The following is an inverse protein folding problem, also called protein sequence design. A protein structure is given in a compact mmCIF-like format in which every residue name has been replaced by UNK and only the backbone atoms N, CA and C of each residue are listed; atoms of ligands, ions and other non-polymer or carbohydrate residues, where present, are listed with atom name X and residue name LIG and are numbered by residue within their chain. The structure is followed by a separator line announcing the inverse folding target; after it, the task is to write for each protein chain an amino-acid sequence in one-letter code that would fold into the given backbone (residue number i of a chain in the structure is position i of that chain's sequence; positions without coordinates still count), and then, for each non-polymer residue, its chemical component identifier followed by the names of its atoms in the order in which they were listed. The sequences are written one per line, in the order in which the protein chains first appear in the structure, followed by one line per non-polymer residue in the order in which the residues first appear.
data_IF_253030229726
#
_entry.id   IF_253030229726
#
_cell.length_a   1.000
_cell.length_b   1.000
_cell.length_c   1.000
_cell.angle_alpha   90.00
_cell.angle_beta   90.00
_cell.angle_gamma   90.00
#
_symmetry.space_group_name_H-M   'P 1'
#
loop_
_entity.id
_entity.type
_entity.pdbx_description
1 polymer ?
#
# COMPACT_ATOMS: atom_id res chain seq x y z
N UNK A 1 -8.05 24.15 -11.15
CA UNK A 1 -9.13 22.91 -10.58
C UNK A 1 -9.85 23.50 -10.07
N UNK A 2 -11.11 23.67 -10.77
CA UNK A 2 -12.19 24.42 -10.31
C UNK A 2 -13.63 23.39 -10.44
N UNK A 3 -13.92 23.49 -8.84
CA UNK A 3 -15.21 21.90 -8.74
C UNK A 3 -14.15 21.01 -7.87
N UNK A 4 -13.36 21.46 -7.33
CA UNK A 4 -13.17 19.79 -6.23
C UNK A 4 -13.25 20.40 -4.60
N UNK A 5 -14.71 21.38 -4.40
CA UNK A 5 -14.60 21.59 -2.70
C UNK A 5 -14.87 20.61 -1.64
N UNK A 6 -15.40 19.56 -2.08
CA UNK A 6 -14.92 18.08 -0.98
C UNK A 6 -14.18 16.97 -0.88
N UNK A 7 -13.16 16.85 -2.04
CA UNK A 7 -12.36 16.15 -2.33
C UNK A 7 -10.82 16.98 -1.54
N UNK A 8 -10.22 16.05 -1.08
CA UNK A 8 -9.22 16.26 -0.13
C UNK A 8 -7.84 16.38 -0.63
N UNK A 9 -7.91 15.30 -1.82
CA UNK A 9 -6.81 14.72 -2.71
C UNK A 9 -7.48 14.24 -3.58
N UNK A 10 -6.70 14.36 -4.75
CA UNK A 10 -7.00 12.69 -6.00
C UNK A 10 -7.56 11.91 -5.40
N UNK A 11 -7.92 11.02 -6.15
CA UNK A 11 -8.73 9.71 -5.90
C UNK A 11 -6.82 8.77 -5.70
N UNK A 12 -7.15 7.90 -4.83
CA UNK A 12 -5.92 6.97 -4.75
C UNK A 12 -6.89 5.71 -5.23
N UNK A 13 -5.82 4.75 -5.64
CA UNK A 13 -6.30 3.75 -6.92
C UNK A 13 -5.80 2.87 -7.09
N UNK A 14 -6.25 1.65 -5.71
CA UNK A 14 -5.64 1.02 -4.72
C UNK A 14 -5.72 -0.48 -5.97
N UNK A 15 -4.70 -1.33 -6.06
CA UNK A 15 -5.03 -2.69 -6.54
C UNK A 15 -5.10 -3.55 -5.63
N UNK A 16 -6.47 -4.56 -5.96
CA UNK A 16 -6.35 -5.47 -4.21
C UNK A 16 -6.72 -6.74 -5.19
N UNK A 17 -6.31 -8.00 -5.34
CA UNK A 17 -7.09 -8.72 -6.42
C UNK A 17 -6.93 -8.68 -7.72
N UNK A 18 -8.50 -8.48 -8.09
CA UNK A 18 -8.93 -8.33 -9.53
C UNK A 18 -9.23 -7.32 -9.44
N UNK A 19 -9.31 -6.82 -9.03
CA UNK A 19 -9.89 -4.90 -8.75
C UNK A 19 -9.26 -3.92 -8.47
N UNK A 20 -9.62 -2.77 -8.68
CA UNK A 20 -9.11 -1.51 -8.19
C UNK A 20 -10.03 -0.67 -6.94
N UNK A 21 -9.92 -0.81 -5.88
CA UNK A 21 -10.07 0.06 -5.11
C UNK A 21 -9.78 1.34 -5.44
N UNK A 22 -11.04 2.23 -5.69
CA UNK A 22 -10.79 3.73 -5.72
C UNK A 22 -11.16 4.76 -4.85
N UNK A 23 -10.50 5.06 -4.11
CA UNK A 23 -10.67 5.41 -2.67
C UNK A 23 -10.67 6.86 -2.61
N UNK A 24 -11.24 7.92 -1.75
CA UNK A 24 -10.87 9.14 -1.83
C UNK A 24 -11.68 9.35 -0.65
N UNK A 25 -10.91 10.36 0.18
CA UNK A 25 -11.14 11.12 1.07
C UNK A 25 -11.72 12.73 0.68
N UNK A 26 -12.47 12.89 1.91
CA UNK A 26 -13.14 13.93 1.45
C UNK A 26 -13.42 14.96 2.78
N UNK A 27 -13.98 16.55 2.36
CA UNK A 27 -13.74 16.95 3.56
C UNK A 27 -15.14 17.58 3.83
N UNK A 28 -15.83 17.21 3.37
CA UNK A 28 -17.53 16.96 3.48
C UNK A 28 -18.38 15.93 3.31
N UNK A 29 -19.33 15.73 4.24
CA UNK A 29 -20.23 14.35 3.62
C UNK A 29 -21.24 14.43 2.88
N UNK A 30 -20.86 13.47 1.42
CA UNK A 30 -21.17 13.27 0.39
C UNK A 30 -22.02 11.79 0.00
N UNK A 31 -22.94 11.64 -1.05
CA UNK A 31 -23.14 9.91 -1.60
C UNK A 31 -22.07 9.97 -2.89
N UNK A 32 -21.25 9.55 -3.18
CA UNK A 32 -19.98 9.40 -4.19
C UNK A 32 -20.55 7.56 -5.15
N UNK A 33 -19.68 7.99 -6.29
CA UNK A 33 -19.34 6.60 -6.76
C UNK A 33 -18.42 6.77 -8.04
N UNK A 34 -18.04 6.07 -8.96
CA UNK A 34 -17.21 6.15 -9.81
C UNK A 34 -18.00 5.22 -10.88
N UNK A 35 -17.96 6.24 -12.44
CA UNK A 35 -18.55 5.89 -13.70
C UNK A 35 -16.80 5.50 -14.27
N UNK A 36 -17.17 4.02 -14.83
CA UNK A 36 -16.04 3.60 -15.84
C UNK A 36 -16.99 3.19 -16.64
N UNK A 37 -16.85 3.72 -18.58
CA UNK A 37 -17.80 3.63 -19.15
C UNK A 37 -19.02 3.74 -19.34
N UNK A 38 -19.93 2.82 -19.08
CA UNK A 38 -21.62 2.91 -19.12
C UNK A 38 -21.76 2.53 -17.49
N UNK A 39 -20.78 2.17 -16.95
CA UNK A 39 -21.21 1.59 -15.73
C UNK A 39 -20.82 2.73 -14.28
N UNK A 40 -21.63 2.16 -13.27
CA UNK A 40 -21.02 2.90 -11.99
C UNK A 40 -21.18 2.60 -10.87
N UNK A 41 -20.09 2.41 -10.12
CA UNK A 41 -19.50 1.59 -9.05
C UNK A 41 -19.57 2.69 -7.67
N UNK A 42 -20.55 2.25 -6.99
CA UNK A 42 -21.00 2.65 -5.46
C UNK A 42 -20.23 2.65 -4.99
N UNK A 43 -20.11 3.82 -3.58
CA UNK A 43 -19.78 3.08 -2.17
C UNK A 43 -20.77 2.83 -1.61
N UNK A 44 -21.39 1.48 -1.34
CA UNK A 44 -22.44 0.62 -0.88
C UNK A 44 -22.38 -0.08 0.11
N UNK A 45 -20.76 0.01 1.15
CA UNK A 45 -20.08 -0.94 2.29
C UNK A 45 -21.39 -1.31 3.22
N UNK A 46 -22.39 -0.62 3.35
CA UNK A 46 -23.82 -0.96 4.09
C UNK A 46 -24.83 -1.83 3.76
N UNK A 47 -24.27 -1.98 2.00
CA UNK A 47 -25.30 -3.33 0.95
C UNK A 47 -26.35 -2.69 0.31
N UNK A 48 -26.93 -1.50 0.83
CA UNK A 48 -28.32 -1.12 0.08
C UNK A 48 -28.36 0.35 -0.21
N UNK A 49 -27.53 0.65 0.85
CA UNK A 49 -27.38 2.64 0.73
C UNK A 49 -26.19 3.17 0.26
N UNK A 50 -26.02 4.15 -0.04
CA UNK A 50 -24.81 5.05 -0.91
C UNK A 50 -24.20 5.27 0.88
N UNK A 51 -23.03 5.16 0.87
CA UNK A 51 -22.06 5.48 2.19
C UNK A 51 -21.77 6.72 2.17
N UNK A 52 -22.23 7.66 3.36
CA UNK A 52 -21.54 9.32 3.77
C UNK A 52 -20.30 8.84 4.57
N UNK A 53 -19.11 8.33 4.06
CA UNK A 53 -17.90 8.35 4.82
C UNK A 53 -17.18 9.67 4.55
N UNK A 54 -16.00 9.56 5.16
CA UNK A 54 -14.91 10.77 5.28
C UNK A 54 -14.09 10.07 4.32
N UNK A 55 -14.00 9.06 4.15
CA UNK A 55 -13.12 8.10 3.08
C UNK A 55 -13.81 7.50 2.13
N UNK A 56 -14.30 7.60 0.86
CA UNK A 56 -15.09 6.49 0.09
C UNK A 56 -14.39 5.36 -0.75
N UNK A 57 -14.84 4.46 -0.78
CA UNK A 57 -13.91 3.19 -1.12
C UNK A 57 -15.33 2.56 -2.39
N UNK A 58 -14.65 2.68 -3.80
CA UNK A 58 -15.62 2.18 -4.85
C UNK A 58 -14.59 1.45 -5.21
N UNK A 59 -15.50 -0.37 -5.86
CA UNK A 59 -14.70 -1.40 -6.25
C UNK A 59 -15.05 -1.53 -7.56
N UNK A 60 -14.27 -1.72 -8.24
CA UNK A 60 -14.10 -1.69 -9.84
C UNK A 60 -13.28 -2.31 -10.25
N UNK A 61 -13.67 -3.60 -11.46
CA UNK A 61 -12.95 -4.72 -11.75
C UNK A 61 -11.95 -4.20 -12.66
N UNK A 62 -10.87 -4.49 -12.41
CA UNK A 62 -9.72 -3.84 -12.86
C UNK A 62 -9.41 -3.94 -14.61
N UNK A 63 -10.02 -5.15 -14.87
CA UNK A 63 -10.13 -5.23 -16.52
C UNK A 63 -11.32 -4.13 -17.03
N UNK A 64 -11.85 -3.76 -16.28
CA UNK A 64 -12.82 -2.83 -17.09
C UNK A 64 -12.13 -1.31 -17.10
N UNK A 65 -11.34 -0.84 -16.19
CA UNK A 65 -10.78 0.41 -15.80
C UNK A 65 -9.29 0.31 -17.20
N UNK A 66 -9.21 -0.91 -16.77
CA UNK A 66 -7.63 -1.16 -17.75
C UNK A 66 -8.25 -0.66 -19.22
N UNK A 67 -9.16 -1.13 -19.36
CA UNK A 67 -9.77 -1.13 -20.79
C UNK A 67 -10.20 0.31 -21.45
N UNK A 68 -11.11 1.26 -19.99
CA UNK A 68 -11.04 1.85 -20.43
C UNK A 68 -10.53 3.43 -20.42
N UNK A 69 -9.40 3.09 -19.50
CA UNK A 69 -8.23 4.45 -19.34
C UNK A 69 -8.60 5.54 -18.95
N UNK A 70 -9.39 5.51 -18.13
CA UNK A 70 -10.53 6.90 -17.63
C UNK A 70 -11.48 6.33 -16.78
N UNK A 71 -11.45 7.21 -15.72
CA UNK A 71 -13.02 7.10 -14.69
C UNK A 71 -13.12 8.69 -14.77
N UNK A 72 -14.75 8.89 -13.77
CA UNK A 72 -15.05 9.99 -13.19
C UNK A 72 -15.61 9.51 -12.02
N UNK A 73 -15.20 10.28 -11.23
CA UNK A 73 -15.58 10.44 -9.82
C UNK A 73 -17.06 11.71 -9.88
N UNK A 74 -18.00 10.73 -9.40
CA UNK A 74 -19.29 11.59 -9.64
C UNK A 74 -19.64 11.73 -7.57
N UNK A 75 -20.03 12.80 -7.13
CA UNK A 75 -20.59 13.10 -6.05
C UNK A 75 -21.92 14.18 -5.95
N UNK A 76 -22.33 13.72 -5.13
CA UNK A 76 -23.36 14.69 -4.11
C UNK A 76 -23.48 14.91 -2.88
N UNK A 77 -22.86 16.18 -2.39
CA UNK A 77 -23.00 16.48 -1.23
C UNK A 77 -23.89 16.47 -0.06
N UNK A 78 -24.09 16.40 0.86
CA UNK A 78 -25.22 15.75 1.47
C UNK A 78 -25.12 17.19 2.34
N UNK A 79 -26.90 18.18 2.52
CA UNK A 79 -27.26 18.37 2.94
C UNK A 79 -28.12 18.47 4.23
N UNK A 80 -28.97 17.43 4.20
CA UNK A 80 -29.42 16.89 5.44
C UNK A 80 -29.78 15.61 5.35
N UNK A 81 -29.84 14.61 5.89
CA UNK A 81 -30.31 12.57 6.20
C UNK A 81 -31.76 13.37 6.83
N UNK A 82 -32.79 13.12 5.93
CA UNK A 82 -34.11 12.71 6.48
C UNK A 82 -34.56 11.51 6.93
N UNK A 83 -35.63 11.23 7.52
CA UNK A 83 -36.02 9.98 8.00
C UNK A 83 -36.09 8.76 6.46
N UNK A 84 -36.68 9.60 5.39
CA UNK A 84 -36.85 8.50 4.45
C UNK A 84 -36.91 9.00 2.93
N UNK A 85 -35.56 10.14 3.11
CA UNK A 85 -34.70 10.80 2.14
C UNK A 85 -33.66 11.55 2.51
N UNK A 86 -32.55 11.89 1.39
CA UNK A 86 -31.09 12.40 1.73
C UNK A 86 -31.76 13.85 0.82
N UNK A 87 -31.03 14.62 1.45
CA UNK A 87 -31.32 16.40 0.47
C UNK A 87 -29.65 16.33 0.13
N UNK A 88 -29.42 16.57 -1.25
CA UNK A 88 -28.52 16.72 -1.66
C UNK A 88 -28.29 17.96 -2.33
N UNK A 89 -26.90 18.41 -3.10
CA UNK A 89 -26.70 19.18 -3.63
C UNK A 89 -26.62 18.81 -4.79
N UNK A 90 -26.66 19.73 -6.47
CA UNK A 90 -26.63 19.02 -7.50
C UNK A 90 -25.56 17.68 -7.62
N UNK A 91 -25.13 17.13 -8.65
CA UNK A 91 -24.30 16.22 -8.98
C UNK A 91 -23.18 17.33 -9.74
N UNK A 92 -22.01 16.92 -8.90
CA UNK A 92 -20.58 17.49 -9.40
C UNK A 92 -19.90 15.91 -10.02
N UNK A 93 -19.15 16.38 -11.08
CA UNK A 93 -18.90 15.14 -11.98
C UNK A 93 -17.02 15.76 -12.02
N UNK A 94 -15.99 14.65 -12.16
CA UNK A 94 -14.76 15.21 -12.20
C UNK A 94 -13.80 14.07 -12.80
N UNK A 95 -13.47 13.88 -14.32
CA UNK A 95 -13.04 12.80 -14.94
C UNK A 95 -11.50 13.18 -14.78
N UNK A 96 -10.54 11.92 -14.71
CA UNK A 96 -9.44 11.32 -14.77
C UNK A 96 -8.79 10.11 -15.48
N UNK A 97 -8.00 10.42 -16.54
CA UNK A 97 -6.88 9.56 -17.02
C UNK A 97 -6.48 8.55 -16.52
N UNK A 98 -6.35 7.51 -16.48
CA UNK A 98 -6.01 6.17 -16.43
C UNK A 98 -4.89 5.46 -16.82
N UNK A 99 -3.70 5.24 -16.52
CA UNK A 99 -2.33 3.96 -17.09
C UNK A 99 -2.48 2.94 -16.37
N UNK A 100 -3.35 1.96 -17.25
CA UNK A 100 -2.70 0.29 -16.07
C UNK A 100 -1.60 0.18 -16.61
N UNK A 101 -0.51 -0.76 -15.72
CA UNK A 101 0.81 -1.19 -15.78
C UNK A 101 0.64 -1.90 -16.94
N UNK A 102 0.76 -2.13 -18.32
CA UNK A 102 0.94 -2.53 -19.19
C UNK A 102 2.59 -2.98 -20.00
N UNK A 103 2.44 -4.56 -20.58
CA UNK A 103 3.34 -4.23 -21.41
C UNK A 103 4.75 -5.05 -20.48
N UNK A 104 5.97 -5.63 -21.30
CA UNK A 104 7.03 -6.71 -20.82
C UNK A 104 7.43 -5.70 -19.10
N UNK A 105 7.62 -4.05 -19.44
CA UNK A 105 8.39 -3.20 -18.73
C UNK A 105 7.37 -3.00 -17.79
N UNK A 106 8.15 -2.71 -16.22
CA UNK A 106 7.21 -1.60 -15.95
C UNK A 106 8.20 -1.14 -14.75
N UNK A 107 8.49 0.43 -14.13
CA UNK A 107 8.97 0.98 -12.94
C UNK A 107 7.66 1.28 -11.56
N UNK A 108 7.93 0.84 -10.88
CA UNK A 108 7.61 0.75 -9.32
C UNK A 108 8.32 2.07 -8.53
N UNK A 109 8.01 2.86 -7.49
CA UNK A 109 8.54 3.45 -6.40
C UNK A 109 7.78 3.02 -4.98
N UNK A 110 8.89 2.68 -4.30
CA UNK A 110 8.44 2.04 -3.01
C UNK A 110 8.52 3.40 -2.18
N UNK A 111 7.90 3.58 -1.35
CA UNK A 111 8.00 4.71 -0.11
C UNK A 111 7.66 3.48 1.31
N UNK A 112 8.24 3.58 2.68
CA UNK A 112 7.93 3.21 4.12
C UNK A 112 8.45 4.08 4.76
N UNK A 113 7.75 4.45 6.22
CA UNK A 113 7.82 4.85 7.38
C UNK A 113 8.12 6.51 7.14
N UNK A 114 7.52 6.67 5.93
CA UNK A 114 7.00 8.30 5.94
C UNK A 114 6.65 8.84 7.20
N UNK A 115 6.18 8.58 8.31
CA UNK A 115 5.92 8.86 9.47
C UNK A 115 5.14 10.16 9.63
N UNK A 116 4.49 10.69 8.66
CA UNK A 116 3.24 11.80 8.96
C UNK A 116 4.46 12.89 7.61
N UNK A 117 5.79 12.47 7.36
CA UNK A 117 6.09 13.35 6.33
C UNK A 117 5.29 13.22 4.86
N UNK A 118 5.50 14.31 3.98
CA UNK A 118 4.89 14.05 2.71
C UNK A 118 5.99 14.63 1.97
N UNK A 119 6.51 15.52 1.74
CA UNK A 119 7.31 16.68 0.79
C UNK A 119 8.92 15.70 1.04
N UNK A 120 9.00 15.08 1.82
CA UNK A 120 10.59 14.42 1.34
C UNK A 120 10.51 13.42 0.74
N UNK A 121 9.47 12.10 1.48
CA UNK A 121 9.25 11.13 0.09
C UNK A 121 9.02 11.34 -0.97
N UNK A 122 8.03 12.33 -1.51
CA UNK A 122 7.29 12.59 -2.73
C UNK A 122 9.33 13.05 -3.53
N UNK A 123 9.61 13.84 -2.80
CA UNK A 123 11.02 14.61 -3.59
C UNK A 123 11.80 13.18 -4.08
N UNK A 124 12.42 12.11 -3.35
CA UNK A 124 13.32 10.87 -2.96
C UNK A 124 12.56 9.95 -4.75
N UNK A 125 11.05 10.03 -4.42
CA UNK A 125 10.20 9.37 -5.68
C UNK A 125 10.90 10.58 -6.91
N UNK A 126 10.30 12.02 -6.99
CA UNK A 126 10.49 12.70 -7.99
C UNK A 126 12.16 12.40 -8.46
N UNK A 127 12.58 12.18 -7.53
CA UNK A 127 14.61 12.43 -7.80
C UNK A 127 14.50 11.10 -8.76
N UNK A 128 13.69 9.85 -8.18
CA UNK A 128 13.96 8.91 -9.66
C UNK A 128 13.47 8.80 -10.83
N UNK A 129 12.36 10.00 -10.37
CA UNK A 129 11.30 9.86 -11.77
C UNK A 129 11.94 10.49 -13.08
N UNK A 130 12.87 11.90 -12.37
CA UNK A 130 13.66 12.15 -12.95
C UNK A 130 14.89 11.77 -13.73
N UNK A 131 15.28 10.83 -13.06
CA UNK A 131 16.48 9.86 -13.72
C UNK A 131 16.43 9.05 -14.57
N UNK A 132 15.14 7.90 -14.34
CA UNK A 132 14.57 6.82 -14.76
C UNK A 132 13.45 6.55 -15.65
N UNK A 133 12.63 7.98 -15.59
CA UNK A 133 11.36 8.20 -15.93
C UNK A 133 10.05 8.44 -15.33
N UNK A 134 8.82 8.07 -15.48
CA UNK A 134 7.57 7.62 -14.42
C UNK A 134 7.75 6.86 -14.42
N UNK A 135 6.87 6.69 -13.24
CA UNK A 135 6.52 5.07 -12.86
C UNK A 135 5.06 4.97 -13.19
N UNK A 136 4.97 3.65 -13.29
CA UNK A 136 3.79 2.94 -13.60
C UNK A 136 3.18 2.65 -12.69
N UNK A 137 3.51 2.63 -11.02
CA UNK A 137 2.76 1.97 -10.06
C UNK A 137 3.50 2.81 -8.97
N UNK A 138 2.60 3.12 -7.74
CA UNK A 138 3.27 3.20 -6.18
C UNK A 138 3.19 2.29 -5.69
N UNK A 139 4.67 1.99 -4.44
CA UNK A 139 3.78 1.21 -3.26
C UNK A 139 4.05 1.88 -2.19
N UNK A 140 3.10 1.91 -0.95
CA UNK A 140 3.34 2.81 -0.21
C UNK A 140 3.36 1.49 1.03
N UNK A 141 4.63 0.83 1.81
CA UNK A 141 4.54 -0.11 2.38
C UNK A 141 4.64 0.01 3.94
N UNK A 142 3.90 0.46 4.69
CA UNK A 142 3.48 0.91 6.28
C UNK A 142 4.29 2.20 6.75
N UNK A 143 3.77 2.38 7.95
CA UNK A 143 4.29 3.63 8.52
C UNK A 143 4.28 4.80 8.08
N UNK A 144 3.01 5.03 7.22
CA UNK A 144 2.76 6.29 6.49
C UNK A 144 2.12 7.42 7.52
N UNK A 145 1.42 6.84 8.18
CA UNK A 145 0.82 7.91 8.95
C UNK A 145 2.00 7.72 10.70
N UNK A 146 2.28 8.41 11.29
CA UNK A 146 3.47 7.80 12.45
C UNK A 146 2.56 7.02 13.62
N UNK A 147 0.95 7.77 13.70
CA UNK A 147 0.15 6.51 14.16
C UNK A 147 -1.07 6.75 14.42
N UNK A 148 -2.00 5.36 14.22
CA UNK A 148 -3.72 5.82 14.23
C UNK A 148 -3.93 6.47 15.08
N UNK A 149 -3.72 7.15 16.11
CA UNK A 149 -4.42 8.02 17.14
C UNK A 149 -5.06 9.22 16.72
N UNK A 150 -5.01 9.42 15.47
CA UNK A 150 -5.69 10.89 14.93
C UNK A 150 -6.15 10.38 13.29
N UNK A 151 -7.44 10.56 13.22
CA UNK A 151 -8.06 10.19 12.01
C UNK A 151 -7.43 10.96 10.77
N UNK A 152 -7.06 12.59 11.40
CA UNK A 152 -6.17 13.49 10.46
C UNK A 152 -4.99 12.74 9.46
N UNK A 153 -4.24 11.64 10.61
CA UNK A 153 -3.22 10.93 9.90
C UNK A 153 -2.60 10.43 8.74
N UNK A 154 -4.28 10.05 8.87
CA UNK A 154 -4.80 8.98 7.14
C UNK A 154 -4.72 9.47 6.31
N UNK A 155 -4.84 11.11 6.05
CA UNK A 155 -4.86 11.97 5.00
C UNK A 155 -3.21 11.99 4.17
N UNK A 156 -2.19 11.42 5.12
CA UNK A 156 -0.72 11.94 4.24
C UNK A 156 -0.64 10.40 3.92
N UNK A 157 -1.25 9.30 3.83
CA UNK A 157 -1.29 8.22 2.77
C UNK A 157 -2.10 9.08 1.56
N UNK A 158 -2.88 9.47 1.54
CA UNK A 158 -3.31 9.78 -0.13
C UNK A 158 -2.87 11.20 -0.66
N UNK A 159 -2.08 12.21 0.49
CA UNK A 159 -1.09 13.65 -0.15
C UNK A 159 -0.25 12.58 -1.06
N UNK A 160 0.65 11.99 -0.23
CA UNK A 160 1.51 11.47 -0.96
C UNK A 160 0.98 10.67 -2.50
N UNK A 161 0.00 9.79 -2.17
CA UNK A 161 -0.25 8.89 -3.31
C UNK A 161 -1.12 10.15 -4.27
N UNK A 162 -1.52 10.91 -4.03
CA UNK A 162 -1.87 12.74 -4.78
C UNK A 162 -0.93 13.27 -5.69
N UNK A 163 0.40 13.36 -4.88
CA UNK A 163 1.51 14.09 -5.33
C UNK A 163 2.18 13.12 -6.19
N UNK A 164 2.26 12.06 -6.50
CA UNK A 164 2.56 10.73 -7.23
C UNK A 164 2.35 10.15 -8.77
N UNK A 165 0.78 9.93 -8.23
CA UNK A 165 -0.20 9.56 -9.55
C UNK A 165 -1.34 10.38 -9.85
N UNK A 166 -1.33 11.41 -8.99
CA UNK A 166 -2.44 12.22 -9.79
C UNK A 166 -3.98 11.32 -9.98
N UNK A 167 -3.94 10.47 -9.55
CA UNK A 167 -5.18 9.48 -9.59
C UNK A 167 -4.96 8.81 -10.52
N UNK A 168 -3.87 8.29 -11.45
CA UNK A 168 -3.42 7.78 -13.02
C UNK A 168 -2.99 6.53 -13.33
N UNK A 169 -2.51 6.21 -11.99
CA UNK A 169 -1.26 5.26 -12.03
C UNK A 169 -1.82 4.17 -10.80
N UNK A 170 -1.55 3.04 -10.80
CA UNK A 170 -2.45 2.01 -9.45
C UNK A 170 -0.89 2.41 -8.87
N UNK A 171 -1.93 2.30 -7.09
CA UNK A 171 -0.94 2.37 -5.73
C UNK A 171 -0.87 0.64 -5.61
N UNK A 172 -0.50 0.46 -4.52
CA UNK A 172 0.03 -0.96 -3.76
C UNK A 172 0.03 -0.32 -2.11
N UNK A 173 -0.37 -0.99 -1.39
CA UNK A 173 -0.40 -0.77 -0.47
C UNK A 173 0.11 -1.73 0.80
N UNK A 174 0.77 -1.74 1.73
CA UNK A 174 0.93 -2.67 3.11
C UNK A 174 0.96 -1.93 4.56
N UNK A 175 0.15 -2.65 5.46
CA UNK A 175 0.13 -1.86 6.52
C UNK A 175 1.42 -2.27 7.16
N UNK A 176 1.67 -0.93 8.47
CA UNK A 176 2.84 -0.97 9.19
C UNK A 176 2.89 -1.30 10.48
N UNK A 177 3.41 -1.22 11.50
CA UNK A 177 3.16 -1.72 12.82
C UNK A 177 3.02 -0.53 13.41
N UNK A 178 3.34 0.71 13.10
CA UNK A 178 2.67 2.35 14.07
C UNK A 178 1.29 1.93 13.17
N UNK A 179 0.96 1.27 12.07
CA UNK A 179 -0.79 1.41 11.75
C UNK A 179 -1.69 0.85 12.69
N UNK A 180 -0.77 0.25 13.40
CA UNK A 180 -1.53 -0.83 14.25
C UNK A 180 -1.63 0.50 15.88
N UNK A 181 -1.33 1.14 15.86
CA UNK A 181 -1.36 2.07 17.33
C UNK A 181 -2.10 3.29 17.33
N UNK A 182 -3.02 3.66 18.56
CA UNK A 182 -3.47 4.46 18.54
C UNK A 182 -5.16 4.10 18.30
N UNK A 183 -6.34 5.03 19.32
CA UNK A 183 -7.43 5.09 19.36
C UNK A 183 -8.16 4.34 17.60
N UNK A 184 -7.82 4.78 16.59
CA UNK A 184 -8.02 4.53 15.32
C UNK A 184 -7.78 3.82 14.62
N UNK A 185 -6.80 3.00 15.34
CA UNK A 185 -6.11 1.62 14.54
C UNK A 185 -7.14 0.30 14.24
N UNK A 186 -8.01 0.31 14.99
CA UNK A 186 -9.29 -0.47 13.95
C UNK A 186 -10.25 -0.27 13.19
N UNK A 187 -9.90 0.89 12.82
CA UNK A 187 -10.74 1.91 11.58
C UNK A 187 -9.31 2.26 10.66
N UNK A 188 -8.75 1.36 10.78
CA UNK A 188 -7.52 1.81 9.24
C UNK A 188 -8.14 1.02 8.43
N UNK A 189 -8.45 -0.45 8.29
CA UNK A 189 -9.27 -0.92 7.04
C UNK A 189 -10.44 -0.05 6.31
N UNK A 190 -10.98 1.21 7.10
CA UNK A 190 -11.87 2.03 6.69
C UNK A 190 -11.16 2.87 5.48
N UNK A 191 -9.94 3.48 5.82
CA UNK A 191 -9.09 4.21 5.36
C UNK A 191 -7.80 3.79 4.45
N UNK A 192 -7.89 2.66 4.27
CA UNK A 192 -6.75 1.54 3.94
C UNK A 192 -7.36 0.96 2.63
N UNK A 193 -6.70 0.17 1.46
CA UNK A 193 -7.47 -1.19 0.92
C UNK A 193 -7.11 -2.09 1.59
N UNK A 194 -8.74 -3.27 1.56
CA UNK A 194 -8.26 -4.42 2.07
C UNK A 194 -9.30 -5.30 1.68
N UNK A 195 -8.68 -6.40 1.12
CA UNK A 195 -9.71 -7.66 0.79
C UNK A 195 -10.62 -8.63 2.38
N UNK A 196 -11.72 -8.80 1.89
CA UNK A 196 -12.41 -9.06 2.68
C UNK A 196 -12.31 -8.76 4.57
N UNK A 197 -12.01 -7.49 4.19
CA UNK A 197 -12.08 -6.52 5.75
C UNK A 197 -10.19 -7.30 6.13
N UNK A 198 -9.49 -7.96 5.89
CA UNK A 198 -7.89 -8.30 6.10
C UNK A 198 -7.19 -6.88 5.49
N UNK A 199 -6.22 -6.84 5.69
CA UNK A 199 -4.91 -5.68 4.93
C UNK A 199 -3.80 -6.59 4.23
N UNK A 200 -3.92 -7.85 4.31
CA UNK A 200 -2.95 -8.71 3.39
C UNK A 200 -3.92 -9.47 2.37
N UNK A 201 -3.51 -9.90 1.50
CA UNK A 201 -4.33 -9.88 0.18
C UNK A 201 -2.82 -9.96 -1.00
N UNK A 202 -3.09 -10.43 -2.36
CA UNK A 202 -2.67 -10.99 -3.22
C UNK A 202 -3.06 -9.36 -4.74
N UNK A 203 -2.35 -9.25 -5.61
CA UNK A 203 -2.74 -8.04 -6.68
C UNK A 203 -2.20 -8.67 -8.39
N UNK A 204 -2.72 -7.88 -8.85
CA UNK A 204 -2.19 -8.60 -10.19
C UNK A 204 -1.73 -7.07 -11.08
N UNK A 205 -1.18 -6.59 -11.39
CA UNK A 205 -0.74 -5.29 -12.25
C UNK A 205 -0.09 -5.71 -13.77
N UNK A 206 -1.03 -6.11 -14.71
CA UNK A 206 0.32 -6.78 -16.27
C UNK A 206 0.51 -7.85 -15.86
N UNK A 207 1.60 -8.04 -15.78
CA UNK A 207 2.79 -9.48 -15.60
C UNK A 207 3.28 -9.51 -14.40
N UNK A 208 3.06 -8.56 -13.57
CA UNK A 208 3.26 -8.80 -12.06
C UNK A 208 2.52 -9.04 -11.05
N UNK A 209 2.89 -10.00 -10.39
CA UNK A 209 2.26 -10.59 -9.36
C UNK A 209 2.80 -10.22 -8.11
N UNK A 210 1.42 -9.98 -7.42
CA UNK A 210 2.14 -9.65 -5.92
C UNK A 210 1.66 -9.92 -4.92
N UNK A 211 2.32 -10.02 -3.79
CA UNK A 211 1.36 -10.85 -2.33
C UNK A 211 1.99 -9.46 -0.89
N UNK A 212 1.02 -9.19 -0.77
CA UNK A 212 0.81 -7.95 0.55
C UNK A 212 0.61 -9.06 1.70
N UNK A 213 1.87 -8.58 3.01
CA UNK A 213 1.52 -9.33 3.95
C UNK A 213 1.68 -8.31 4.78
N UNK A 214 1.26 -8.69 6.21
CA UNK A 214 0.76 -7.76 7.16
C UNK A 214 1.47 -8.58 8.64
N UNK A 215 2.62 -8.20 9.56
CA UNK A 215 3.05 -8.45 10.41
C UNK A 215 2.97 -8.38 11.67
N UNK A 216 1.89 -7.44 11.59
CA UNK A 216 1.50 -6.49 12.73
C UNK A 216 2.28 -5.95 13.58
N UNK A 217 2.24 -5.89 14.97
CA UNK A 217 3.18 -5.36 15.53
C UNK A 217 4.79 -6.11 15.97
N UNK A 218 5.75 -5.29 15.99
CA UNK A 218 6.99 -5.80 15.99
C UNK A 218 7.28 -6.30 17.48
N UNK A 219 6.66 -6.71 18.59
CA UNK A 219 6.72 -7.22 19.77
C UNK A 219 5.43 -8.35 20.26
N UNK A 220 6.16 -9.51 20.99
CA UNK A 220 4.84 -10.18 21.35
C UNK A 220 3.96 -9.56 21.84
N UNK A 221 2.82 -10.34 21.92
CA UNK A 221 1.29 -9.72 22.33
C UNK A 221 1.53 -9.27 24.00
N UNK A 222 2.04 -10.06 24.54
CA UNK A 222 2.42 -9.69 26.07
C UNK A 222 3.16 -8.76 26.79
N UNK A 223 3.96 -8.47 25.38
CA UNK A 223 5.19 -6.54 25.42
C UNK A 223 4.13 -5.67 26.31
N UNK A 224 4.56 -5.36 27.95
CA UNK A 224 4.30 -4.12 28.58
C UNK A 224 3.87 -3.12 27.66
N UNK A 225 4.10 -2.40 27.01
CA UNK A 225 4.06 -1.47 25.36
C UNK A 225 2.75 -1.80 25.08
N UNK A 226 2.32 -3.03 24.94
CA UNK A 226 0.48 -3.42 24.27
C UNK A 226 -0.41 -3.14 25.55
N UNK A 227 -0.39 -3.08 26.62
CA UNK A 227 -1.22 -3.21 27.61
C UNK A 227 -2.30 -4.56 27.31
N UNK A 228 -1.72 -5.51 27.11
CA UNK A 228 -2.61 -7.14 26.51
C UNK A 228 -3.82 -6.86 25.88
N UNK A 229 -3.83 -5.54 24.67
CA UNK A 229 -4.84 -5.17 23.70
C UNK A 229 -4.30 -5.58 22.20
N UNK A 230 -3.66 -6.16 21.50
CA UNK A 230 -3.24 -6.72 20.59
C UNK A 230 -2.97 -8.45 20.44
N UNK A 231 -3.82 -9.02 19.35
CA UNK A 231 -3.82 -10.09 19.17
C UNK A 231 -2.75 -10.85 17.68
N UNK A 232 -1.71 -10.47 17.48
CA UNK A 232 -1.01 -10.26 16.45
C UNK A 232 -0.86 -11.96 16.34
N UNK A 233 -0.34 -12.34 17.42
CA UNK A 233 0.11 -14.21 17.26
C UNK A 233 -1.33 -14.68 16.83
N UNK A 234 -2.52 -14.35 16.52
CA UNK A 234 -3.73 -14.95 16.00
C UNK A 234 -3.95 -14.20 15.10
N UNK A 235 -3.41 -13.15 14.50
CA UNK A 235 -3.66 -12.57 13.02
C UNK A 235 -2.64 -13.26 12.13
N UNK A 236 -1.44 -13.42 12.64
CA UNK A 236 -0.58 -13.98 11.72
C UNK A 236 -0.80 -15.67 11.43
N UNK A 237 -1.69 -16.61 12.74
CA UNK A 237 -2.06 -17.91 12.31
C UNK A 237 -2.82 -17.33 11.03
N UNK A 238 -3.77 -16.51 11.06
CA UNK A 238 -4.93 -16.64 9.92
C UNK A 238 -4.27 -15.92 8.55
N UNK A 239 -3.36 -15.09 8.82
CA UNK A 239 -2.16 -15.13 7.76
C UNK A 239 -1.28 -16.13 7.27
N UNK A 240 -0.88 -17.37 7.71
CA UNK A 240 -0.64 -18.43 7.52
C UNK A 240 -1.63 -19.34 6.66
N UNK A 241 -3.03 -19.23 6.64
CA UNK A 241 -3.88 -19.91 6.54
C UNK A 241 -4.35 -19.12 4.63
N UNK A 242 -4.21 -17.56 4.88
CA UNK A 242 -4.37 -17.22 3.69
C UNK A 242 -2.80 -17.35 2.50
N UNK A 243 -2.00 -17.17 2.89
CA UNK A 243 -0.61 -17.44 2.45
C UNK A 243 -0.72 -19.13 1.79
N UNK A 244 -1.43 -20.04 2.65
CA UNK A 244 -1.76 -21.39 2.17
C UNK A 244 -2.70 -21.86 0.99
N UNK A 245 -4.13 -20.80 1.04
CA UNK A 245 -4.89 -20.68 0.30
C UNK A 245 -4.64 -19.75 -1.28
N UNK A 246 -3.63 -19.19 -1.26
CA UNK A 246 -2.70 -18.29 -2.24
C UNK A 246 -2.17 -19.45 -3.24
N UNK A 247 -1.11 -20.47 -2.05
CA UNK A 247 -0.51 -21.62 -2.96
C UNK A 247 -1.49 -22.77 -3.49
N UNK A 248 -2.63 -22.95 -2.80
CA UNK A 248 -3.84 -24.05 -3.56
C UNK A 248 -4.29 -23.58 -4.34
N UNK A 249 -4.37 -21.96 -4.68
CA UNK A 249 -5.22 -21.76 -5.67
C UNK A 249 -4.41 -20.85 -6.87
N UNK A 250 -2.62 -21.94 -6.94
CA UNK A 250 -1.55 -21.17 -7.74
C UNK A 250 -1.68 -20.61 -9.16
N UNK A 251 -2.76 -21.69 -10.00
CA UNK A 251 -3.20 -21.51 -11.42
C UNK A 251 -3.59 -20.43 -11.86
N UNK A 252 -4.45 -19.97 -10.62
CA UNK A 252 -5.06 -18.56 -10.70
C UNK A 252 -4.01 -17.02 -10.00
N UNK A 253 -3.32 -17.88 -9.47
CA UNK A 253 -2.69 -16.46 -8.67
C UNK A 253 -1.05 -16.51 -9.47
N UNK A 254 -0.26 -16.41 -8.74
CA UNK A 254 1.41 -16.48 -9.42
C UNK A 254 1.75 -17.18 -10.41
N UNK A 255 1.13 -18.36 -10.44
CA UNK A 255 1.09 -19.16 -11.93
C UNK A 255 0.43 -18.98 -13.07
N UNK A 256 -0.22 -17.99 -13.06
CA UNK A 256 -1.60 -17.45 -13.99
C UNK A 256 -0.76 -17.14 -14.88
N UNK A 257 -1.73 -17.04 -16.32
CA UNK A 257 -0.96 -17.09 -17.52
C UNK A 257 -0.33 -15.49 -17.69
N UNK A 258 1.01 -15.21 -18.61
CA UNK A 258 1.08 -13.66 -18.56
C UNK A 258 2.10 -13.19 -16.81
N UNK A 259 1.82 -14.27 -16.01
CA UNK A 259 2.92 -13.71 -14.53
C UNK A 259 4.31 -14.17 -15.25
N UNK A 260 5.14 -12.72 -15.01
CA UNK A 260 6.90 -13.04 -15.46
C UNK A 260 7.44 -12.48 -14.35
N UNK A 261 6.49 -11.48 -12.95
CA UNK A 261 6.71 -10.81 -11.93
C UNK A 261 5.95 -11.67 -10.32
N UNK A 262 7.46 -11.84 -9.95
CA UNK A 262 6.70 -11.94 -8.90
C UNK A 262 6.95 -11.68 -7.47
N UNK A 263 6.75 -10.60 -6.56
CA UNK A 263 7.00 -9.50 -5.77
C UNK A 263 6.08 -9.96 -3.95
N UNK A 264 7.15 -9.75 -2.75
CA UNK A 264 6.60 -9.58 -1.50
C UNK A 264 6.33 -8.43 -1.26
N UNK A 265 5.43 -8.07 -0.38
CA UNK A 265 5.37 -6.56 -0.09
C UNK A 265 4.79 -6.63 1.28
N UNK A 266 6.05 -6.20 2.13
CA UNK A 266 5.75 -6.71 3.76
C UNK A 266 6.51 -5.58 4.39
N UNK A 267 6.24 -5.21 5.10
CA UNK A 267 6.47 -3.39 6.10
C UNK A 267 8.12 -4.15 7.05
N UNK A 268 7.42 -5.15 7.80
CA UNK A 268 8.35 -6.00 8.54
C UNK A 268 9.33 -6.94 7.63
N UNK A 269 10.90 -6.89 7.82
CA UNK A 269 11.79 -7.93 7.17
C UNK A 269 11.87 -9.10 8.16
N UNK A 270 10.64 -10.02 8.14
CA UNK A 270 10.53 -10.49 9.27
C UNK A 270 11.35 -12.27 9.26
N UNK A 271 12.31 -12.43 8.01
CA UNK A 271 13.06 -13.62 7.98
C UNK A 271 14.42 -13.10 8.07
N UNK A 272 14.93 -11.49 9.03
CA UNK A 272 15.74 -11.18 9.11
C UNK A 272 16.01 -11.55 10.37
N UNK A 273 17.41 -11.26 10.96
CA UNK A 273 17.97 -11.13 12.92
C UNK A 273 17.36 -9.97 13.09
N UNK A 274 16.93 -9.97 14.12
CA UNK A 274 16.24 -8.95 14.87
C UNK A 274 17.00 -8.86 16.06
N UNK A 275 17.40 -8.13 17.10
CA UNK A 275 17.58 -7.48 18.50
C UNK A 275 16.65 -7.84 19.50
N UNK A 276 16.63 -8.10 20.31
CA UNK A 276 14.98 -8.19 21.76
C UNK A 276 15.11 -6.41 21.61
N UNK A 277 13.57 -6.73 22.22
CA UNK A 277 12.62 -7.64 22.08
C UNK A 277 11.73 -7.53 20.34
N UNK A 278 12.32 -7.67 19.64
CA UNK A 278 11.58 -7.34 18.14
C UNK A 278 11.93 -9.10 17.58
N UNK A 279 13.17 -9.74 18.08
CA UNK A 279 13.26 -11.21 17.38
C UNK A 279 11.67 -12.26 17.82
N UNK A 280 10.88 -12.12 17.30
CA UNK A 280 9.05 -12.83 17.50
C UNK A 280 8.75 -13.67 16.64
N UNK A 281 7.88 -14.23 16.99
CA UNK A 281 7.77 -15.48 16.24
C UNK A 281 7.98 -16.51 15.07
N UNK A 282 9.17 -16.62 15.77
CA UNK A 282 10.37 -17.35 14.97
C UNK A 282 9.25 -18.70 13.63
N UNK A 283 8.66 -19.46 14.70
CA UNK A 283 8.30 -21.09 13.88
C UNK A 283 7.17 -20.47 12.75
N UNK A 284 6.15 -19.26 13.44
CA UNK A 284 5.41 -18.65 11.98
C UNK A 284 6.21 -18.09 10.75
N UNK A 285 7.15 -17.40 10.71
CA UNK A 285 8.01 -16.29 10.01
C UNK A 285 8.86 -17.35 9.49
N UNK A 286 9.01 -18.85 9.88
CA UNK A 286 10.19 -19.60 9.39
C UNK A 286 9.53 -20.24 8.24
N UNK A 287 7.87 -20.68 9.04
CA UNK A 287 7.08 -21.12 7.86
C UNK A 287 6.81 -20.42 6.62
N UNK A 288 6.33 -18.81 6.57
CA UNK A 288 6.44 -18.14 5.86
C UNK A 288 7.15 -18.00 4.57
N UNK A 289 8.50 -18.08 5.13
CA UNK A 289 9.53 -17.75 4.28
C UNK A 289 9.92 -19.18 3.54
N UNK A 290 9.59 -20.54 4.15
CA UNK A 290 9.66 -21.89 3.34
C UNK A 290 8.64 -21.87 2.73
N UNK A 291 7.57 -21.38 3.20
CA UNK A 291 5.93 -21.38 1.84
C UNK A 291 6.55 -20.83 0.60
N UNK A 292 6.91 -19.82 0.67
CA UNK A 292 7.15 -18.91 0.06
C UNK A 292 8.18 -19.11 -1.36
N UNK A 293 9.40 -19.34 -0.03
CA UNK A 293 10.62 -19.91 -1.54
C UNK A 293 10.39 -21.31 -2.30
N UNK A 294 9.18 -22.42 -1.48
CA UNK A 294 9.43 -23.45 -2.32
C UNK A 294 8.16 -23.57 -3.16
N UNK A 295 6.87 -22.71 -2.55
CA UNK A 295 5.60 -22.75 -3.62
C UNK A 295 5.80 -21.43 -4.72
N UNK A 296 5.55 -20.64 -4.35
CA UNK A 296 5.83 -18.85 -4.47
C UNK A 296 7.10 -18.84 -5.52
N UNK A 297 8.24 -19.06 -5.11
CA UNK A 297 9.10 -18.32 -5.63
C UNK A 297 9.72 -16.76 -6.05
N UNK A 298 9.33 -16.28 -5.01
CA UNK A 298 9.21 -14.60 -5.54
C UNK A 298 10.66 -14.30 -6.07
N UNK A 299 10.57 -13.30 -6.21
CA UNK A 299 11.95 -12.57 -7.09
C UNK A 299 13.12 -11.56 -6.03
N UNK A 300 11.97 -11.32 -5.08
CA UNK A 300 12.06 -9.23 -4.48
C UNK A 300 11.63 -9.82 -3.06
N UNK A 301 11.20 -9.63 -1.71
CA UNK A 301 11.10 -9.42 -1.01
C UNK A 301 11.21 -7.56 -0.62
N UNK A 302 10.05 -7.13 -0.57
CA UNK A 302 10.34 -5.35 -0.20
C UNK A 302 9.43 -5.05 0.93
N UNK A 303 10.73 -4.24 1.41
CA UNK A 303 10.17 -4.18 3.14
C UNK A 303 10.76 -2.50 3.47
N UNK A 304 10.24 -1.75 4.55
CA UNK A 304 10.56 -0.95 5.39
C UNK A 304 10.98 -1.22 6.41
N UNK A 305 10.48 -0.51 7.61
CA UNK A 305 11.05 -0.98 8.99
C UNK A 305 12.03 -0.34 9.91
N UNK A 306 13.17 -0.96 9.24
CA UNK A 306 14.07 -0.89 9.48
C UNK A 306 14.89 0.73 9.53
N UNK A 307 14.67 1.51 9.17
CA UNK A 307 15.22 2.77 9.09
C UNK A 307 16.44 2.93 8.34
N UNK A 308 16.52 2.31 7.12
CA UNK A 308 17.96 1.66 6.54
C UNK A 308 17.70 1.32 5.35
N UNK A 309 19.02 1.03 4.42
CA UNK A 309 18.47 1.07 3.13
C UNK A 309 19.58 0.05 2.88
N UNK A 310 19.26 -1.51 2.54
CA UNK A 310 20.30 -2.63 1.91
C UNK A 310 19.74 -3.57 0.97
N UNK A 311 20.40 -4.29 0.43
CA UNK A 311 19.98 -5.49 -0.54
C UNK A 311 20.90 -6.51 0.21
N UNK A 312 19.75 -7.39 0.62
CA UNK A 312 20.35 -8.71 1.26
C UNK A 312 19.68 -10.20 0.03
N UNK A 313 21.06 -10.77 0.12
CA UNK A 313 20.66 -12.54 -0.58
C UNK A 313 20.49 -13.45 0.30
N UNK A 314 19.10 -14.39 0.07
CA UNK A 314 19.70 -15.59 0.97
C UNK A 314 20.80 -16.52 1.25
N UNK A 315 20.94 -16.91 2.67
CA UNK A 315 22.00 -17.06 3.10
C UNK A 315 22.85 -15.65 3.62
N UNK A 316 22.77 -14.83 3.60
CA UNK A 316 23.41 -13.41 4.37
C UNK A 316 23.54 -13.93 5.80
N UNK A 317 24.48 -13.35 6.08
CA UNK A 317 24.54 -13.14 8.15
C UNK A 317 23.80 -13.01 8.54
N UNK A 318 22.43 -12.15 8.16
CA UNK A 318 21.43 -11.35 8.59
C UNK A 318 20.21 -12.30 8.20
N UNK A 319 20.16 -13.51 6.95
CA UNK A 319 19.44 -14.46 7.09
C UNK A 319 18.90 -15.53 8.35
N UNK A 320 18.25 -14.85 8.74
CA UNK A 320 18.03 -15.84 10.35
C UNK A 320 17.06 -16.87 10.10
N UNK A 321 15.85 -16.59 9.34
CA UNK A 321 14.72 -17.99 9.35
C UNK A 321 14.43 -18.05 7.95
N UNK A 322 15.31 -18.02 7.06
CA UNK A 322 15.39 -18.42 5.60
C UNK A 322 14.70 -17.33 4.49
N UNK A 323 15.76 -16.69 4.45
CA UNK A 323 14.67 -15.27 3.30
C UNK A 323 14.60 -16.39 1.97
N UNK A 324 12.69 -15.70 1.39
CA UNK A 324 12.25 -16.52 0.43
C UNK A 324 13.08 -16.50 -0.56
N UNK A 325 13.81 -14.79 -1.32
CA UNK A 325 14.42 -14.40 -1.98
C UNK A 325 14.97 -13.18 -1.68
N UNK A 326 15.96 -12.56 -2.49
CA UNK A 326 16.48 -11.25 -2.13
C UNK A 326 15.41 -10.34 -1.41
N UNK A 327 16.33 -9.83 -0.32
CA UNK A 327 15.49 -8.83 0.64
C UNK A 327 15.64 -7.58 0.14
N UNK A 328 15.04 -6.29 -0.23
CA UNK A 328 15.04 -5.14 0.06
C UNK A 328 14.72 -4.15 0.75
N UNK A 329 15.72 -3.59 1.44
CA UNK A 329 15.13 -2.71 2.74
C UNK A 329 15.27 -1.31 2.02
N UNK A 330 14.20 -0.34 2.42
CA UNK A 330 14.46 0.85 1.41
C UNK A 330 13.24 1.70 2.22
N UNK A 331 14.10 2.38 3.51
CA UNK A 331 12.43 3.40 4.11
C UNK A 331 14.33 4.21 4.94
N UNK A 332 14.33 5.31 4.87
CA UNK A 332 15.10 5.94 5.92
C UNK A 332 14.77 7.42 6.17
N UNK A 333 13.98 7.91 7.15
CA UNK A 333 13.92 9.40 7.78
C UNK A 333 14.87 9.43 9.14
N UNK A 334 16.07 10.55 8.47
CA UNK A 334 17.22 10.96 9.32
C UNK A 334 16.87 12.22 9.86
N UNK A 335 16.37 12.30 11.23
CA UNK A 335 16.48 13.62 11.89
C UNK A 335 18.07 13.91 11.88
N UNK A 336 19.10 15.28 11.48
CA UNK A 336 20.17 15.83 12.27
C UNK A 336 20.14 16.39 13.02
N UNK A 337 20.48 15.99 14.44
CA UNK A 337 20.09 16.65 15.79
C UNK A 337 21.21 18.12 16.16
N UNK A 338 22.35 18.11 15.37
CA UNK A 338 23.39 18.70 15.34
C UNK A 338 23.40 19.69 14.20
N UNK A 339 21.99 19.86 13.37
CA UNK A 339 22.09 20.98 11.93
C UNK A 339 20.74 21.10 12.17
N UNK A 340 20.15 22.78 11.36
CA UNK A 340 18.86 22.71 11.67
C UNK A 340 18.23 21.36 10.62
N UNK A 341 17.03 20.86 11.36
CA UNK A 341 16.22 19.54 11.18
C UNK A 341 15.63 19.73 10.29
N UNK A 342 16.55 19.02 9.08
CA UNK A 342 16.46 18.60 8.11
C UNK A 342 16.25 17.06 8.14
N UNK A 343 14.91 16.58 7.61
CA UNK A 343 13.88 15.31 7.40
C UNK A 343 14.90 14.51 6.27
N UNK A 344 15.59 13.69 6.43
CA UNK A 344 16.42 12.77 5.35
C UNK A 344 15.40 11.80 5.20
N UNK A 345 14.83 11.24 4.05
CA UNK A 345 14.06 10.77 3.49
C UNK A 345 14.50 9.81 2.42
N UNK A 346 14.91 8.38 1.84
CA UNK A 346 15.11 7.64 1.19
C UNK A 346 14.07 6.11 0.50
N UNK A 347 14.01 6.49 -0.37
CA UNK A 347 12.82 5.27 -0.79
C UNK A 347 13.82 4.32 -2.34
N UNK A 348 13.05 3.45 -2.37
CA UNK A 348 13.25 2.47 -3.70
C UNK A 348 12.47 2.70 -5.09
N UNK A 349 13.51 2.95 -6.03
CA UNK A 349 12.61 2.35 -7.30
C UNK A 349 12.85 1.29 -7.81
N UNK A 350 12.01 0.38 -8.32
CA UNK A 350 12.45 -1.24 -8.90
C UNK A 350 11.88 -0.86 -10.35
N UNK A 351 12.53 -1.40 -11.28
CA UNK A 351 12.60 -1.48 -12.77
C UNK A 351 12.48 -2.94 -12.83
N UNK A 352 11.11 -3.05 -13.50
CA UNK A 352 11.24 -4.75 -14.02
C UNK A 352 11.38 -4.71 -15.51
N UNK A 353 12.29 -5.53 -16.26
CA UNK A 353 12.69 -5.93 -17.46
C UNK A 353 13.33 -6.77 -17.73
N UNK A 354 13.40 -7.30 -18.60
CA UNK A 354 13.99 -8.71 -19.34
C UNK A 354 14.18 -9.81 -18.21
N UNK A 355 12.74 -9.87 -17.55
CA UNK A 355 12.31 -11.07 -16.50
C UNK A 355 13.30 -10.80 -15.15
N UNK A 356 14.23 -9.80 -14.82
CA UNK A 356 14.87 -9.58 -13.90
C UNK A 356 14.65 -8.18 -13.21
N UNK A 357 14.58 -8.03 -11.91
CA UNK A 357 13.99 -6.54 -11.30
C UNK A 357 15.25 -5.94 -10.21
N UNK A 358 15.43 -4.92 -10.88
CA UNK A 358 16.66 -4.01 -10.29
C UNK A 358 15.78 -3.00 -9.21
N UNK A 359 16.51 -2.88 -8.10
CA UNK A 359 16.46 -1.79 -7.49
C UNK A 359 17.29 -0.31 -7.18
N UNK A 360 17.04 0.19 -6.57
CA UNK A 360 17.61 1.67 -6.87
C UNK A 360 16.95 2.30 -5.61
N UNK A 361 18.23 2.56 -5.05
CA UNK A 361 17.88 3.80 -4.00
C UNK A 361 18.22 4.87 -4.82
N UNK A 362 17.15 5.97 -4.15
CA UNK A 362 17.01 7.70 -4.33
C UNK A 362 16.40 8.11 -2.75
N UNK A 363 17.39 9.65 -2.52
CA UNK A 363 16.82 10.53 -1.54
C UNK A 363 15.99 11.86 -1.91
N UNK A 364 15.93 12.51 -1.02
CA UNK A 364 15.60 13.91 -1.26
C UNK A 364 16.27 14.76 -1.69
N UNK A 365 17.58 13.82 -0.90
CA UNK A 365 18.49 15.60 -1.36
C UNK A 365 19.88 15.01 -2.65
N UNK A 366 19.06 14.51 -3.56
CA UNK A 366 19.84 14.31 -4.82
C UNK A 366 21.22 14.26 -4.48
N UNK A 367 21.51 13.33 -3.68
CA UNK A 367 22.79 12.36 -3.32
C UNK A 367 23.44 11.24 -4.56
N UNK A 368 24.50 11.89 -5.33
CA UNK A 368 24.79 10.58 -5.72
C UNK A 368 24.77 9.09 -5.33
N UNK A 369 25.19 8.91 -4.06
CA UNK A 369 25.93 7.55 -3.08
C UNK A 369 24.65 6.75 -3.01
N UNK A 370 24.37 6.64 -3.68
CA UNK A 370 23.77 5.02 -3.86
C UNK A 370 24.28 4.06 -5.14
#
# INVERSE_FOLDING_TARGET
MENTEILRTAPAVFAVGDTYQIMVPVAALCLMWVQVGEEAYYDDSNGILRSAESTHRMIVPMEELDREKKYTICYRKIIERKPYFTETEDEVRIDFEFRPVQGPDAKAYHIADAHNHVEEPVAAAENFIKKYGPIDFLILNGDIPDHSGRIENFINIYEIVSELTHGNIPTVFSRGNHDTRGIFAEKIVDHTPCQDGHSYYSFRLGNIWGLVLDCGEDKVDSHPEYGNTVCCHAFRKQETRFIRKIIENAEKEYQAEGVQYKVIIVHNPFTRIHNEPFQIEDEIFTEWGRLLREHVKPQVMICGHLHQMFIEEPGSETDYLGHPCRLVVASKIRVRKDETPECYFAGAGFIFSNGEIEAVFTDNMNSEQL
#
